data_IF_099271841483
#
_entry.id   IF_099271841483
#
_cell.length_a   1.000
_cell.length_b   1.000
_cell.length_c   1.000
_cell.angle_alpha   90.00
_cell.angle_beta   90.00
_cell.angle_gamma   90.00
#
_symmetry.space_group_name_H-M   'P 1'
#
loop_
_entity.id
_entity.type
_entity.pdbx_description
1 polymer ?
#
# COMPACT_ATOMS: atom_id res chain seq x y z
N UNK A 1 8.53 32.11 10.05
CA UNK A 1 7.67 31.45 9.48
C UNK A 1 6.66 31.36 8.31
N UNK A 2 7.05 33.15 7.94
CA UNK A 2 6.15 33.70 6.33
C UNK A 2 6.61 33.39 5.30
N UNK A 3 8.14 33.24 4.96
CA UNK A 3 8.41 33.02 3.95
C UNK A 3 8.41 31.79 3.29
N UNK A 4 8.59 30.65 4.24
CA UNK A 4 8.82 29.46 3.59
C UNK A 4 7.00 28.94 3.16
N UNK A 5 6.10 29.70 4.03
CA UNK A 5 4.80 29.22 3.49
C UNK A 5 4.81 30.20 2.19
N UNK A 6 5.23 31.50 1.88
CA UNK A 6 5.05 31.34 0.40
C UNK A 6 5.72 31.38 -0.90
N UNK A 7 7.11 30.37 -0.43
CA UNK A 7 7.75 29.89 -1.60
C UNK A 7 7.07 28.75 -2.33
N UNK A 8 6.49 27.98 -0.93
CA UNK A 8 5.70 26.76 -0.81
C UNK A 8 4.42 27.32 -1.79
N UNK A 9 3.44 27.92 -1.51
CA UNK A 9 3.00 28.35 -2.23
C UNK A 9 2.34 28.68 -3.65
N UNK A 10 3.98 29.48 -4.18
CA UNK A 10 4.54 29.97 -5.76
C UNK A 10 4.82 28.70 -6.14
N UNK A 11 5.83 27.37 -5.38
CA UNK A 11 5.52 26.19 -5.94
C UNK A 11 4.86 25.40 -6.79
N UNK A 12 3.57 25.46 -5.86
CA UNK A 12 2.60 24.27 -6.03
C UNK A 12 1.58 25.12 -6.80
N UNK A 13 1.61 26.74 -7.43
CA UNK A 13 0.50 27.54 -8.05
C UNK A 13 2.19 26.76 -9.43
N UNK A 14 2.82 27.12 -9.88
CA UNK A 14 3.82 26.86 -10.35
C UNK A 14 3.69 25.47 -11.01
N UNK A 15 3.55 24.37 -9.89
CA UNK A 15 3.45 23.06 -10.70
C UNK A 15 1.68 22.62 -11.13
N UNK A 16 0.67 23.52 -10.26
CA UNK A 16 -0.38 23.57 -10.70
C UNK A 16 -0.53 24.31 -12.31
N UNK A 17 0.08 25.13 -12.94
CA UNK A 17 0.02 25.76 -13.82
C UNK A 17 0.75 24.39 -15.02
N UNK A 18 2.11 24.17 -14.72
CA UNK A 18 3.00 22.94 -15.28
C UNK A 18 1.74 21.68 -15.48
N UNK A 19 1.04 21.51 -15.14
CA UNK A 19 0.39 19.77 -14.90
C UNK A 19 -0.88 20.64 -15.81
N UNK A 20 -1.81 21.69 -15.68
CA UNK A 20 -2.68 21.70 -16.64
C UNK A 20 -3.88 20.72 -16.17
N UNK A 21 -5.20 21.24 -16.57
CA UNK A 21 -6.31 20.69 -16.84
C UNK A 21 -6.25 19.52 -17.12
N UNK A 22 -5.39 19.04 -18.38
CA UNK A 22 -5.56 17.45 -18.43
C UNK A 22 -5.39 16.82 -17.17
N UNK A 23 -4.35 17.07 -16.48
CA UNK A 23 -3.40 16.41 -15.49
C UNK A 23 -4.34 16.50 -13.89
N UNK A 24 -4.68 18.40 -13.79
CA UNK A 24 -5.73 18.11 -12.45
C UNK A 24 -7.05 18.06 -12.33
N UNK A 25 -7.89 17.45 -13.41
CA UNK A 25 -8.89 17.04 -13.62
C UNK A 25 -9.19 15.81 -13.36
N UNK A 26 -8.18 14.46 -13.98
CA UNK A 26 -8.12 13.09 -13.62
C UNK A 26 -7.78 13.14 -11.99
N UNK A 27 -6.55 14.24 -11.54
CA UNK A 27 -6.46 14.02 -10.48
C UNK A 27 -7.42 14.28 -9.08
N UNK A 28 -8.48 15.34 -9.33
CA UNK A 28 -9.23 15.55 -8.17
C UNK A 28 -10.65 14.97 -8.76
N UNK A 29 -10.74 13.85 -9.72
CA UNK A 29 -11.97 12.87 -10.28
C UNK A 29 -11.78 11.87 -9.30
N UNK A 30 -12.55 11.55 -8.31
CA UNK A 30 -12.37 10.23 -7.66
C UNK A 30 -12.67 9.25 -8.11
N UNK A 31 -12.79 8.76 -9.46
CA UNK A 31 -13.28 7.90 -10.16
C UNK A 31 -11.28 7.25 -10.91
N UNK A 32 -10.92 8.27 -10.81
CA UNK A 32 -9.62 7.91 -11.60
C UNK A 32 -8.38 7.42 -10.48
N UNK A 33 -8.00 6.34 -10.55
CA UNK A 33 -7.03 5.37 -9.92
C UNK A 33 -5.05 5.87 -10.06
N UNK A 34 -5.22 5.62 -11.61
CA UNK A 34 -3.67 6.34 -11.93
C UNK A 34 -3.60 7.28 -13.05
N UNK A 35 -2.85 8.03 -13.36
CA UNK A 35 -2.47 8.88 -14.65
C UNK A 35 -1.00 8.50 -14.71
N UNK A 36 -0.77 8.27 -16.16
CA UNK A 36 0.36 7.80 -16.80
C UNK A 36 0.69 8.40 -17.72
N UNK A 37 1.96 9.54 -18.02
CA UNK A 37 2.68 9.96 -19.40
C UNK A 37 3.58 8.78 -19.71
N UNK A 38 3.28 8.58 -20.67
CA UNK A 38 3.94 8.09 -21.81
C UNK A 38 4.95 8.79 -22.18
N UNK A 39 6.15 7.85 -22.77
CA UNK A 39 7.87 8.90 -23.35
C UNK A 39 6.88 9.19 -24.98
N UNK A 40 5.83 8.63 -25.45
CA UNK A 40 5.64 9.38 -26.53
C UNK A 40 4.60 10.80 -26.31
N UNK A 41 4.53 11.33 -25.10
CA UNK A 41 3.53 11.84 -24.57
C UNK A 41 2.47 11.86 -24.67
N UNK A 42 1.83 10.57 -24.98
CA UNK A 42 0.46 10.34 -24.38
C UNK A 42 0.09 10.07 -22.81
N UNK A 43 -0.63 10.89 -22.57
CA UNK A 43 -1.51 10.98 -21.23
C UNK A 43 -3.00 9.66 -20.77
N UNK A 44 -2.30 8.76 -20.02
CA UNK A 44 -3.80 7.83 -19.73
C UNK A 44 -4.10 7.97 -18.48
N UNK A 45 -5.13 7.74 -18.57
CA UNK A 45 -6.32 7.25 -16.99
C UNK A 45 -6.75 6.00 -16.89
N UNK A 46 -6.15 5.37 -15.72
CA UNK A 46 -7.14 4.43 -15.12
C UNK A 46 -8.25 5.01 -14.10
N UNK A 47 -9.18 3.91 -14.59
CA UNK A 47 -10.40 4.70 -13.88
C UNK A 47 -11.03 3.09 -13.47
N UNK A 48 -12.27 3.30 -12.15
CA UNK A 48 -12.09 2.21 -11.17
C UNK A 48 -13.07 1.67 -12.27
N UNK A 49 -13.33 0.28 -12.41
CA UNK A 49 -14.64 -0.53 -13.06
C UNK A 49 -14.67 -0.13 -14.75
N UNK A 50 -13.76 1.20 -15.14
CA UNK A 50 -13.86 1.44 -17.12
C UNK A 50 -12.18 1.00 -17.75
N UNK A 51 -11.31 0.85 -17.13
CA UNK A 51 -9.93 0.34 -17.19
C UNK A 51 -9.61 1.74 -17.61
N UNK A 52 -7.64 1.46 -18.47
CA UNK A 52 -7.43 2.90 -19.45
C UNK A 52 -8.06 2.88 -20.49
N UNK A 53 -7.92 4.60 -20.36
CA UNK A 53 -8.12 5.52 -21.84
C UNK A 53 -7.11 6.36 -22.29
N UNK A 54 -7.04 6.70 -23.27
CA UNK A 54 -5.96 8.08 -23.43
C UNK A 54 -7.06 8.88 -23.55
N UNK A 55 -6.25 10.44 -22.51
CA UNK A 55 -7.20 11.73 -22.33
C UNK A 55 -6.81 12.60 -23.09
N UNK A 56 -5.46 12.96 -23.51
CA UNK A 56 -4.51 14.21 -23.53
C UNK A 56 -2.86 13.76 -24.18
N UNK A 57 -2.96 14.71 -24.61
CA UNK A 57 -1.18 14.36 -25.29
C UNK A 57 -0.59 15.74 -24.61
N UNK A 58 0.62 15.38 -23.80
CA UNK A 58 1.95 16.76 -23.28
C UNK A 58 3.10 16.58 -23.82
N UNK A 59 3.64 17.46 -24.14
CA UNK A 59 4.80 18.34 -25.03
C UNK A 59 5.60 17.97 -23.72
N UNK A 60 6.96 17.61 -24.59
CA UNK A 60 8.04 16.90 -23.85
C UNK A 60 8.95 18.07 -23.02
N UNK A 61 8.60 19.12 -23.20
CA UNK A 61 9.23 19.93 -22.40
C UNK A 61 8.29 20.59 -21.37
N UNK A 62 7.15 20.52 -21.17
CA UNK A 62 5.95 20.63 -20.26
C UNK A 62 6.33 19.48 -19.46
N UNK A 63 6.55 17.89 -19.99
CA UNK A 63 6.31 16.69 -19.35
C UNK A 63 8.08 17.21 -17.98
N UNK A 64 9.21 17.47 -18.57
CA UNK A 64 10.46 17.64 -18.12
C UNK A 64 10.11 18.79 -17.25
N UNK A 65 9.36 20.07 -17.01
CA UNK A 65 8.83 20.96 -16.19
C UNK A 65 7.96 20.43 -15.22
N UNK A 66 7.15 19.48 -15.48
CA UNK A 66 6.63 19.14 -13.93
C UNK A 66 7.61 18.01 -13.17
N UNK A 67 8.05 17.16 -14.10
CA UNK A 67 9.29 16.37 -13.13
C UNK A 67 10.21 17.06 -12.43
N UNK A 68 10.87 18.34 -12.70
CA UNK A 68 12.12 19.20 -12.42
C UNK A 68 10.83 19.81 -11.30
N UNK A 69 9.78 20.16 -11.64
CA UNK A 69 9.07 20.79 -10.38
C UNK A 69 8.81 20.84 -9.23
N UNK A 70 8.19 19.41 -9.08
CA UNK A 70 7.91 18.07 -8.26
C UNK A 70 9.07 17.96 -7.60
N UNK A 71 10.27 18.00 -8.05
CA UNK A 71 11.77 17.42 -7.67
C UNK A 71 12.18 18.71 -7.01
N UNK A 72 12.03 19.98 -7.48
CA UNK A 72 12.58 21.10 -6.63
C UNK A 72 11.49 21.73 -5.54
N UNK A 73 10.65 21.07 -5.23
CA UNK A 73 9.04 21.61 -3.83
C UNK A 73 9.92 20.36 -2.98
N UNK A 74 10.84 18.86 -3.24
CA UNK A 74 11.37 18.32 -2.66
C UNK A 74 12.46 18.37 -1.85
N UNK A 75 13.62 19.43 -2.56
CA UNK A 75 14.77 19.56 -2.32
C UNK A 75 15.79 18.77 -3.05
N UNK A 76 14.75 17.98 -4.23
CA UNK A 76 16.01 16.68 -4.99
C UNK A 76 15.82 17.31 -6.31
N UNK A 77 16.92 16.63 -6.85
CA UNK A 77 17.42 17.10 -8.16
C UNK A 77 17.29 15.92 -9.21
N UNK A 78 16.67 15.86 -10.17
CA UNK A 78 16.23 14.42 -11.37
C UNK A 78 17.63 15.05 -12.10
N UNK A 79 18.93 14.13 -12.86
CA UNK A 79 19.60 14.71 -13.41
C UNK A 79 19.91 13.05 -14.44
N UNK A 80 20.52 13.34 -15.16
CA UNK A 80 21.12 12.29 -16.17
C UNK A 80 21.70 10.54 -15.51
N UNK A 81 22.32 11.10 -14.57
CA UNK A 81 23.36 10.32 -13.25
C UNK A 81 22.46 9.86 -12.25
N UNK A 82 21.30 10.35 -11.91
CA UNK A 82 19.92 10.37 -11.06
C UNK A 82 18.78 10.72 -11.89
N UNK A 83 18.05 9.54 -12.63
CA UNK A 83 16.78 10.02 -13.35
C UNK A 83 15.63 9.32 -13.24
N UNK A 84 15.93 8.81 -12.44
CA UNK A 84 14.66 8.83 -11.02
C UNK A 84 13.86 9.58 -10.25
N UNK A 85 12.73 9.67 -10.38
CA UNK A 85 12.54 10.06 -8.96
C UNK A 85 10.85 9.58 -8.23
N UNK A 86 11.06 9.29 -7.11
CA UNK A 86 10.01 8.21 -6.50
C UNK A 86 9.68 9.52 -5.31
N UNK A 87 8.56 9.85 -5.29
CA UNK A 87 8.33 10.51 -4.37
C UNK A 87 6.43 10.78 -3.73
N UNK A 88 6.25 11.56 -2.93
CA UNK A 88 4.57 11.43 -2.85
C UNK A 88 4.54 12.93 -3.54
N UNK A 89 3.40 13.48 -4.14
CA UNK A 89 3.08 14.54 -4.91
C UNK A 89 2.85 15.51 -3.52
N UNK A 90 3.50 16.49 -4.27
CA UNK A 90 3.48 17.69 -3.14
C UNK A 90 1.93 18.54 -3.05
N UNK A 91 1.11 18.30 -3.97
CA UNK A 91 -0.58 18.70 -3.69
C UNK A 91 -1.13 18.01 -3.50
N UNK A 92 -1.46 16.90 -3.40
CA UNK A 92 -2.08 15.90 -2.51
C UNK A 92 -1.74 14.26 -2.06
N UNK A 93 -0.22 14.36 -2.15
CA UNK A 93 0.66 13.10 -1.49
C UNK A 93 0.05 11.85 -2.64
N UNK A 94 -0.47 11.78 -3.70
CA UNK A 94 -0.05 11.04 -4.63
C UNK A 94 1.20 10.04 -4.63
N UNK A 95 1.51 8.85 -4.69
CA UNK A 95 2.51 8.60 -5.04
C UNK A 95 3.13 9.07 -6.79
N UNK A 96 4.36 9.79 -6.89
CA UNK A 96 4.51 10.30 -8.07
C UNK A 96 5.58 9.15 -8.24
N UNK A 97 5.91 8.74 -9.27
CA UNK A 97 7.49 8.13 -9.82
C UNK A 97 7.58 8.70 -11.69
N UNK A 98 8.55 9.17 -11.50
CA UNK A 98 9.11 9.79 -12.54
C UNK A 98 10.73 9.15 -13.07
N UNK A 99 10.37 9.41 -14.60
CA UNK A 99 11.84 8.44 -15.57
C UNK A 99 12.07 9.88 -16.22
N UNK A 100 13.63 10.29 -16.42
CA UNK A 100 13.91 11.20 -17.50
C UNK A 100 15.14 10.41 -17.91
N UNK A 101 15.63 11.05 -19.42
CA UNK A 101 16.57 10.40 -20.63
C UNK A 101 17.59 10.17 -19.15
N UNK A 102 18.90 9.21 -19.55
CA UNK A 102 18.91 8.12 -21.21
C UNK A 102 18.00 6.76 -20.51
N UNK A 103 17.18 6.96 -19.20
CA UNK A 103 16.43 5.84 -18.72
C UNK A 103 15.26 5.34 -19.80
N UNK A 104 14.62 6.75 -20.49
CA UNK A 104 13.72 6.69 -21.80
C UNK A 104 13.87 7.71 -22.25
N UNK A 105 13.05 8.00 -23.49
CA UNK A 105 13.33 8.80 -24.74
C UNK A 105 13.24 10.41 -23.89
N UNK A 106 12.10 10.39 -23.35
CA UNK A 106 11.11 11.79 -23.13
C UNK A 106 11.33 11.65 -21.63
N UNK A 107 10.98 12.54 -20.74
CA UNK A 107 9.94 12.47 -19.67
C UNK A 107 9.19 11.87 -19.50
N UNK A 108 8.93 10.63 -18.42
CA UNK A 108 7.43 10.31 -18.14
C UNK A 108 7.47 9.88 -16.81
N UNK A 109 5.88 9.70 -16.74
CA UNK A 109 5.87 9.78 -15.06
C UNK A 109 4.42 8.94 -14.70
N UNK A 110 4.18 7.99 -13.62
CA UNK A 110 2.92 7.98 -13.21
C UNK A 110 2.52 8.49 -11.80
N UNK A 111 1.09 8.41 -11.66
CA UNK A 111 0.89 9.24 -10.53
C UNK A 111 -0.58 8.32 -10.31
N UNK A 112 0.03 7.53 -8.87
CA UNK A 112 -1.27 6.65 -8.52
C UNK A 112 -1.72 7.42 -7.41
N UNK A 113 -3.10 7.97 -6.94
CA UNK A 113 -3.45 8.11 -6.45
C UNK A 113 -4.49 7.73 -5.39
N UNK A 114 -3.85 7.83 -3.74
CA UNK A 114 -4.16 7.90 -2.74
C UNK A 114 -5.53 7.74 -2.28
N UNK A 115 -6.43 6.39 -2.32
CA UNK A 115 -7.82 5.88 -2.36
C UNK A 115 -8.55 6.88 -1.48
N UNK A 116 -9.39 7.64 -2.16
CA UNK A 116 -10.16 8.82 -2.24
C UNK A 116 -11.17 8.11 -1.14
N UNK A 117 -11.33 7.06 -1.11
CA UNK A 117 -13.18 6.46 -0.13
C UNK A 117 -12.27 5.06 0.11
N UNK A 118 -12.46 5.15 1.86
CA UNK A 118 -12.20 4.08 2.75
C UNK A 118 -13.72 3.01 2.67
N UNK A 119 -13.54 2.13 1.73
CA UNK A 119 -14.64 1.09 1.75
C UNK A 119 -14.93 0.46 3.34
N UNK A 120 -15.99 0.18 4.19
CA UNK A 120 -16.21 -0.73 4.84
C UNK A 120 -16.07 -1.92 4.45
N UNK A 121 -15.91 -3.05 5.66
CA UNK A 121 -16.61 -4.57 5.07
C UNK A 121 -18.18 -4.64 4.98
N UNK A 122 -18.27 -3.62 4.97
CA UNK A 122 -20.18 -3.82 5.11
C UNK A 122 -20.19 -3.41 3.47
N UNK A 123 -19.35 -2.59 3.07
CA UNK A 123 -19.60 -2.17 1.27
C UNK A 123 -19.34 -3.62 0.52
N UNK A 124 -18.05 -3.83 1.24
CA UNK A 124 -17.55 -5.02 0.63
C UNK A 124 -18.44 -6.15 0.48
N UNK A 125 -19.67 -6.40 1.20
CA UNK A 125 -20.65 -7.17 1.28
C UNK A 125 -22.01 -6.77 0.58
N UNK A 126 -22.04 -5.66 0.49
CA UNK A 126 -23.33 -4.62 -0.31
C UNK A 126 -23.32 -4.95 -1.77
N UNK A 127 -21.74 -4.91 -2.23
CA UNK A 127 -21.11 -4.80 -3.16
C UNK A 127 -21.21 -6.77 -4.57
N UNK A 128 -21.28 -7.20 -3.03
CA UNK A 128 -20.82 -8.63 -3.52
C UNK A 128 -19.80 -9.51 -3.77
N UNK A 129 -18.29 -8.44 -3.63
CA UNK A 129 -17.42 -8.50 -3.30
C UNK A 129 -17.09 -9.28 -2.23
N UNK A 130 -17.51 -9.97 -1.70
CA UNK A 130 -17.36 -10.93 0.19
C UNK A 130 -18.81 -11.62 0.56
N UNK A 131 -18.89 -12.17 1.01
CA UNK A 131 -19.78 -13.17 1.24
C UNK A 131 -20.35 -12.49 2.97
N UNK A 132 -21.39 -12.14 3.36
CA UNK A 132 -21.62 -12.03 4.96
C UNK A 132 -20.67 -13.17 5.61
N UNK A 133 -20.46 -14.27 5.59
CA UNK A 133 -19.70 -14.89 6.42
C UNK A 133 -18.01 -15.26 6.79
N UNK A 134 -18.05 -14.33 5.29
CA UNK A 134 -16.52 -14.06 5.03
C UNK A 134 -16.23 -12.64 5.54
N UNK A 135 -17.16 -12.02 5.57
CA UNK A 135 -17.02 -10.23 6.42
C UNK A 135 -16.77 -10.47 8.56
N UNK A 136 -17.92 -11.64 8.84
CA UNK A 136 -18.07 -11.95 9.69
C UNK A 136 -16.73 -12.79 10.40
N UNK A 137 -16.31 -13.83 9.59
CA UNK A 137 -15.07 -14.57 10.05
C UNK A 137 -13.31 -12.90 9.66
N UNK A 138 -13.77 -12.14 9.19
CA UNK A 138 -12.55 -10.89 9.31
C UNK A 138 -13.11 -10.03 10.78
N UNK A 139 -14.36 -10.27 10.73
CA UNK A 139 -14.63 -8.82 12.00
C UNK A 139 -14.27 -9.49 13.17
N UNK A 140 -14.28 -11.29 13.49
CA UNK A 140 -14.72 -12.19 14.25
C UNK A 140 -12.64 -12.11 14.76
N UNK A 141 -12.23 -12.04 13.72
CA UNK A 141 -10.32 -12.01 13.72
C UNK A 141 -10.00 -11.05 14.22
N UNK A 142 -10.51 -9.40 13.65
CA UNK A 142 -10.25 -8.34 14.00
C UNK A 142 -11.11 -8.01 15.91
N UNK A 143 -11.92 -8.68 16.12
CA UNK A 143 -11.57 -8.71 17.64
C UNK A 143 -11.25 -9.31 18.47
N UNK A 144 -10.69 -11.06 18.02
CA UNK A 144 -9.89 -11.08 18.72
C UNK A 144 -8.53 -10.79 18.69
N UNK A 145 -8.19 -9.90 18.08
CA UNK A 145 -6.65 -9.31 18.02
C UNK A 145 -6.00 -10.36 17.03
N UNK A 146 -6.50 -10.97 15.93
CA UNK A 146 -5.50 -11.90 15.07
C UNK A 146 -4.85 -11.44 14.03
N UNK A 147 -3.14 -11.72 14.01
CA UNK A 147 -3.14 -11.31 12.77
C UNK A 147 -3.42 -11.43 11.25
N UNK A 148 -3.77 -10.84 10.53
CA UNK A 148 -4.24 -10.64 9.09
C UNK A 148 -3.48 -10.56 8.23
N UNK A 149 -2.90 -11.22 7.24
CA UNK A 149 -2.44 -11.24 5.89
C UNK A 149 -3.26 -11.15 4.87
N UNK A 150 -3.46 -10.06 4.24
CA UNK A 150 -3.92 -9.64 3.36
C UNK A 150 -3.18 -10.50 1.88
N UNK A 151 -3.33 -10.78 0.92
CA UNK A 151 -2.93 -11.58 -0.19
C UNK A 151 -3.67 -11.54 -1.88
N UNK A 152 -2.68 -11.04 -2.53
CA UNK A 152 -3.48 -11.04 -4.22
C UNK A 152 -2.73 -10.42 -4.56
N UNK A 153 -2.76 -10.12 -6.24
CA UNK A 153 -1.60 -10.13 -7.33
C UNK A 153 -2.03 -8.66 -7.50
N UNK A 154 -0.97 -7.75 -8.13
CA UNK A 154 -1.10 -6.21 -8.44
C UNK A 154 -2.33 -6.00 -8.78
N UNK A 155 -2.69 -4.57 -8.45
CA UNK A 155 -4.03 -3.87 -8.70
C UNK A 155 -5.14 -4.05 -8.14
N UNK A 156 -5.45 -6.05 -7.63
CA UNK A 156 -6.18 -6.60 -7.06
C UNK A 156 -7.74 -5.63 -6.33
N UNK A 157 -6.67 -4.60 -4.98
CA UNK A 157 -6.91 -4.27 -4.13
C UNK A 157 -6.83 -4.49 -3.12
N UNK A 158 -5.63 -5.43 -3.09
CA UNK A 158 -5.26 -5.63 -1.20
C UNK A 158 -5.14 -4.37 -0.26
N UNK A 159 -4.62 -3.02 -0.73
CA UNK A 159 -4.70 -1.86 0.07
C UNK A 159 -5.76 -1.65 0.21
N UNK A 160 -6.85 -1.43 -0.45
CA UNK A 160 -8.55 -1.35 -0.37
C UNK A 160 -8.69 -2.35 0.86
N UNK A 161 -9.15 -3.48 0.47
CA UNK A 161 -9.52 -4.50 1.92
C UNK A 161 -8.65 -3.99 3.26
N UNK A 162 -7.27 -3.66 3.24
CA UNK A 162 -6.60 -3.47 4.19
C UNK A 162 -7.42 -1.95 4.70
N UNK A 163 -7.31 -1.21 4.36
CA UNK A 163 -8.16 -0.38 5.13
C UNK A 163 -9.47 -0.59 5.34
N UNK A 164 -9.97 -0.87 4.87
CA UNK A 164 -11.85 -1.97 5.31
C UNK A 164 -11.08 -2.37 6.71
N UNK A 165 -10.58 -4.03 6.89
CA UNK A 165 -9.92 -4.29 7.93
C UNK A 165 -9.94 -3.05 9.01
N UNK A 166 -8.82 -2.01 8.27
CA UNK A 166 -8.15 -0.83 9.38
C UNK A 166 -9.51 0.04 10.37
N UNK A 167 -10.45 0.13 9.14
CA UNK A 167 -11.88 0.60 9.37
C UNK A 167 -12.28 0.02 10.69
N UNK A 168 -12.53 -0.93 10.93
CA UNK A 168 -13.05 -2.33 11.69
C UNK A 168 -12.22 -2.40 12.65
N UNK A 169 -10.32 -2.28 12.70
CA UNK A 169 -9.91 -2.02 13.70
C UNK A 169 -9.93 -0.57 14.99
N UNK A 170 -10.03 0.09 14.07
CA UNK A 170 -10.39 1.48 15.01
C UNK A 170 -11.86 1.59 15.51
N UNK A 171 -12.83 1.15 15.19
CA UNK A 171 -14.10 0.34 15.21
C UNK A 171 -13.87 0.11 16.77
N UNK A 172 -13.33 -1.03 17.06
CA UNK A 172 -13.41 -2.05 18.01
C UNK A 172 -12.19 -1.81 19.06
N UNK A 173 -11.43 -0.88 18.48
CA UNK A 173 -10.06 -0.65 19.82
C UNK A 173 -9.68 0.64 19.33
N UNK A 174 -10.85 1.68 20.10
CA UNK A 174 -10.41 2.87 20.16
C UNK A 174 -9.51 3.47 21.27
N UNK A 175 -8.89 2.00 21.72
CA UNK A 175 -8.01 2.85 23.04
C UNK A 175 -6.42 2.24 22.59
N UNK A 176 -6.49 1.29 21.44
CA UNK A 176 -5.16 1.05 20.91
C UNK A 176 -4.29 2.02 20.27
N UNK A 177 -3.08 1.26 20.67
CA UNK A 177 -1.94 2.59 20.00
C UNK A 177 -1.33 1.79 18.87
N UNK A 178 -2.54 2.27 17.03
CA UNK A 178 -1.98 1.48 16.05
C UNK A 178 -0.36 2.49 15.50
N UNK A 179 0.88 1.26 14.97
CA UNK A 179 1.73 1.95 14.70
C UNK A 179 1.78 1.77 12.94
N UNK A 180 1.52 2.06 12.41
CA UNK A 180 1.17 1.79 10.90
C UNK A 180 2.75 2.29 10.02
N UNK A 181 3.65 1.33 9.19
CA UNK A 181 4.92 1.14 8.40
C UNK A 181 4.74 0.84 7.30
N UNK A 182 4.90 2.12 6.31
CA UNK A 182 4.73 1.60 5.03
C UNK A 182 6.16 2.25 3.80
N UNK A 183 5.98 1.98 3.01
CA UNK A 183 6.84 2.78 2.02
C UNK A 183 6.93 3.97 1.22
N UNK A 184 5.60 4.35 0.86
CA UNK A 184 4.71 5.20 -0.02
C UNK A 184 3.17 5.00 1.18
N UNK A 185 2.67 6.21 1.62
CA UNK A 185 1.60 6.08 2.53
C UNK A 185 0.34 5.94 1.49
N UNK A 186 -0.21 5.06 2.02
CA UNK A 186 -1.53 4.29 1.17
C UNK A 186 -2.68 4.22 2.48
N UNK A 187 -2.02 3.29 3.20
CA UNK A 187 -2.88 3.37 4.50
C UNK A 187 -3.84 3.86 5.34
N UNK A 188 -5.06 3.85 5.64
CA UNK A 188 -5.60 5.10 6.09
C UNK A 188 -6.42 4.25 7.36
N UNK A 189 -6.09 5.00 8.65
CA UNK A 189 -6.27 4.59 10.00
C UNK A 189 -6.82 5.76 10.59
N UNK A 190 -8.31 5.60 10.77
CA UNK A 190 -9.09 6.21 11.67
C UNK A 190 -9.24 6.25 13.07
N UNK A 191 -7.82 6.19 13.30
CA UNK A 191 -8.12 5.82 14.99
C UNK A 191 -6.97 7.11 15.51
N UNK A 192 -7.64 7.29 17.31
CA UNK A 192 -6.90 8.69 17.86
C UNK A 192 -5.80 8.61 18.26
N UNK A 193 -5.61 6.89 18.43
CA UNK A 193 -3.81 6.86 18.76
C UNK A 193 -2.78 6.30 17.36
N UNK A 194 -2.50 7.07 16.96
CA UNK A 194 -1.98 6.43 15.44
C UNK A 194 -0.18 6.88 15.35
N UNK A 195 0.26 6.20 14.93
CA UNK A 195 1.80 6.68 14.32
C UNK A 195 1.91 5.80 13.21
N UNK A 196 2.44 6.83 12.05
CA UNK A 196 2.58 6.62 10.68
C UNK A 196 4.04 6.53 10.87
N UNK A 197 4.76 5.73 10.14
CA UNK A 197 6.53 5.37 10.13
C UNK A 197 6.52 5.20 8.73
N UNK A 198 7.32 6.16 7.57
CA UNK A 198 7.86 5.86 6.72
C UNK A 198 9.62 5.42 6.34
N UNK A 199 9.44 4.63 5.50
CA UNK A 199 10.91 4.41 4.94
C UNK A 199 11.18 5.66 4.45
N UNK A 200 12.63 5.80 4.24
CA UNK A 200 13.56 6.36 3.59
C UNK A 200 15.10 5.75 3.17
N UNK A 201 15.57 6.94 2.44
CA UNK A 201 16.84 6.20 1.76
C UNK A 201 17.45 5.96 2.72
N UNK A 202 17.61 6.19 4.04
CA UNK A 202 18.25 5.95 5.11
C UNK A 202 17.94 5.55 6.36
N UNK A 203 16.68 4.90 5.86
CA UNK A 203 15.99 4.07 7.22
C UNK A 203 15.12 3.32 6.44
N UNK A 204 15.29 1.90 6.79
CA UNK A 204 14.44 0.63 6.00
C UNK A 204 13.57 0.26 6.75
N UNK A 205 12.24 -0.81 6.15
CA UNK A 205 10.96 -0.81 7.11
C UNK A 205 11.76 -2.21 8.29
N UNK A 206 12.77 -2.62 8.20
CA UNK A 206 13.26 -3.30 9.01
C UNK A 206 14.10 -2.79 10.72
N UNK A 207 14.40 -1.46 10.02
CA UNK A 207 14.94 -0.37 11.18
C UNK A 207 13.69 0.38 11.56
N UNK A 208 12.59 0.61 11.17
CA UNK A 208 11.70 1.08 11.81
C UNK A 208 10.57 -0.34 11.98
N UNK A 209 10.39 -1.04 11.81
CA UNK A 209 10.12 -2.44 13.16
C UNK A 209 10.44 -2.64 14.40
N UNK A 210 11.87 -1.92 14.39
CA UNK A 210 12.67 -2.26 15.43
C UNK A 210 12.45 -1.18 16.08
N UNK A 211 12.32 -0.06 15.80
CA UNK A 211 11.86 1.38 16.66
C UNK A 211 10.70 1.52 16.93
N UNK A 212 9.71 0.71 16.38
CA UNK A 212 8.46 0.20 16.66
C UNK A 212 8.41 -0.32 18.02
N UNK A 213 8.77 -0.88 18.29
CA UNK A 213 8.81 -1.75 19.63
C UNK A 213 9.30 -0.97 21.19
N UNK A 214 9.93 0.22 20.50
CA UNK A 214 10.11 1.40 21.41
C UNK A 214 8.48 2.50 21.82
N UNK A 215 7.77 2.53 20.76
CA UNK A 215 6.65 3.22 20.44
C UNK A 215 5.50 2.67 21.27
N UNK A 216 5.67 1.60 21.90
CA UNK A 216 4.58 1.01 22.48
C UNK A 216 2.96 0.36 22.19
N UNK A 217 3.36 0.07 20.67
CA UNK A 217 2.43 -0.45 20.00
C UNK A 217 1.49 -1.49 20.48
N UNK A 218 0.07 -1.35 20.69
CA UNK A 218 -1.18 -2.20 20.29
C UNK A 218 -1.28 -2.93 19.69
N UNK A 219 -1.23 -2.44 18.23
CA UNK A 219 -1.47 -2.77 16.76
C UNK A 219 0.32 -2.47 16.04
N UNK A 220 0.24 -3.11 14.93
CA UNK A 220 1.27 -3.44 14.28
C UNK A 220 1.29 -3.39 13.06
N UNK A 221 0.71 -2.53 11.94
CA UNK A 221 0.60 -2.65 10.51
C UNK A 221 1.46 -2.57 9.89
N UNK A 222 1.43 -3.16 8.93
CA UNK A 222 2.75 -3.11 7.68
C UNK A 222 1.85 -2.74 6.15
N UNK A 223 2.05 -1.92 5.38
CA UNK A 223 1.30 -1.81 3.83
C UNK A 223 1.59 -2.50 3.16
N UNK A 224 3.25 -3.38 3.26
CA UNK A 224 3.06 -4.25 2.48
C UNK A 224 4.47 -4.68 3.20
N UNK A 225 4.81 -6.45 2.53
CA UNK A 225 5.70 -7.22 3.24
C UNK A 225 6.00 -7.84 2.06
N UNK A 226 7.20 -7.32 1.52
CA UNK A 226 8.71 -7.46 0.44
C UNK A 226 9.38 -7.68 0.22
N UNK A 227 10.02 -7.93 1.38
CA UNK A 227 11.52 -8.50 1.48
C UNK A 227 12.14 -8.87 2.85
N UNK A 228 12.92 -8.85 3.23
CA UNK A 228 13.72 -9.68 4.71
C UNK A 228 13.21 -8.65 5.77
N UNK A 229 12.39 -7.68 5.68
CA UNK A 229 11.58 -7.38 6.99
C UNK A 229 10.60 -8.07 7.77
N UNK A 230 9.78 -8.94 6.47
CA UNK A 230 8.85 -10.37 7.13
C UNK A 230 9.38 -10.51 8.38
N UNK A 231 10.71 -11.01 8.61
CA UNK A 231 11.41 -11.74 10.14
C UNK A 231 11.08 -10.78 11.11
N UNK A 232 11.01 -9.11 11.10
CA UNK A 232 10.83 -8.43 12.29
C UNK A 232 9.66 -8.37 12.43
N UNK A 233 8.60 -8.61 11.64
CA UNK A 233 6.59 -7.96 11.09
C UNK A 233 6.43 -9.67 12.51
N UNK A 234 7.23 -10.74 11.58
CA UNK A 234 6.67 -12.14 12.13
C UNK A 234 6.84 -11.95 13.83
N UNK A 235 7.97 -11.61 13.98
CA UNK A 235 9.15 -11.82 15.66
C UNK A 235 8.21 -10.01 16.40
N UNK A 236 7.15 -9.71 15.56
CA UNK A 236 7.34 -8.31 16.67
C UNK A 236 5.74 -8.90 16.54
N UNK A 237 4.82 -9.34 15.90
CA UNK A 237 3.43 -9.87 16.00
C UNK A 237 3.28 -11.03 17.46
N UNK A 238 4.70 -12.02 17.16
CA UNK A 238 4.63 -13.10 17.68
C UNK A 238 5.01 -13.01 19.65
N UNK A 239 5.75 -11.63 19.26
CA UNK A 239 5.91 -11.40 21.14
C UNK A 239 5.73 -10.23 21.71
N UNK A 240 4.20 -10.40 21.65
CA UNK A 240 3.05 -9.17 22.64
C UNK A 240 2.41 -8.36 21.64
N UNK A 241 1.92 -8.18 20.52
CA UNK A 241 1.97 -7.24 19.55
C UNK A 241 0.68 -7.82 18.77
N UNK A 242 -0.18 -8.72 18.95
CA UNK A 242 -1.27 -9.26 18.14
C UNK A 242 -2.06 -7.93 17.61
N UNK A 243 -3.08 -8.61 16.54
CA UNK A 243 -3.85 -7.83 15.91
C UNK A 243 -3.45 -7.00 14.87
N UNK A 244 -2.20 -7.51 14.17
CA UNK A 244 -1.80 -6.65 13.20
C UNK A 244 -2.35 -7.02 11.85
N UNK A 245 -1.79 -6.17 10.61
CA UNK A 245 -2.69 -6.21 9.47
C UNK A 245 -1.26 -5.86 8.21
N UNK A 246 -1.23 -6.64 7.12
CA UNK A 246 -0.34 -6.81 6.66
C UNK A 246 -0.73 -6.70 5.03
N UNK A 247 0.41 -7.15 3.93
CA UNK A 247 -0.18 -7.31 2.94
C UNK A 247 1.05 -7.79 2.14
N UNK A 248 1.15 -9.06 1.19
CA UNK A 248 1.52 -9.47 0.59
C UNK A 248 1.35 -10.51 -1.06
N UNK A 249 2.01 -10.25 -1.70
CA UNK A 249 1.84 -10.34 -3.26
C UNK A 249 2.13 -11.90 -3.06
N UNK A 250 0.91 -12.57 -3.51
CA UNK A 250 0.35 -13.88 -3.39
C UNK A 250 -0.96 -14.30 -3.81
N UNK A 251 -0.87 -15.61 -4.48
CA UNK A 251 -2.13 -15.73 -5.49
C UNK A 251 -3.32 -16.33 -4.53
N UNK A 252 -3.08 -16.86 -3.02
CA UNK A 252 -3.76 -17.65 -2.02
C UNK A 252 -3.01 -18.19 -0.91
N UNK A 253 -4.18 -18.54 0.05
CA UNK A 253 -3.28 -18.28 1.58
C UNK A 253 -2.11 -19.35 1.70
N UNK A 254 -2.42 -20.43 1.02
CA UNK A 254 -0.92 -21.58 1.15
C UNK A 254 0.24 -20.85 0.21
N UNK A 255 0.19 -20.20 -0.86
CA UNK A 255 1.15 -19.28 -1.54
C UNK A 255 1.59 -18.09 -0.86
N UNK A 256 0.73 -17.39 0.09
CA UNK A 256 1.21 -16.40 0.94
C UNK A 256 2.12 -16.64 1.81
N UNK A 257 1.33 -17.68 2.74
CA UNK A 257 2.51 -18.32 3.76
C UNK A 257 3.98 -18.66 3.22
N UNK A 258 4.07 -19.43 2.09
CA UNK A 258 5.14 -19.78 1.23
C UNK A 258 5.58 -18.33 0.87
N UNK A 259 5.29 -17.89 0.79
CA UNK A 259 6.30 -15.58 -0.01
C UNK A 259 6.24 -15.38 1.08
N UNK A 260 5.70 -15.16 2.30
CA UNK A 260 6.60 -14.65 3.58
C UNK A 260 7.87 -15.89 3.89
N UNK A 261 7.59 -17.03 3.99
CA UNK A 261 8.91 -17.53 3.64
C UNK A 261 10.30 -17.65 2.86
N UNK A 262 10.05 -16.97 1.81
CA UNK A 262 11.06 -16.92 0.90
C UNK A 262 11.19 -15.54 1.33
N UNK A 263 10.75 -14.44 1.53
CA UNK A 263 10.88 -13.29 2.32
C UNK A 263 11.54 -12.87 3.19
N UNK A 264 11.45 -14.35 4.37
CA UNK A 264 12.52 -14.05 5.24
C UNK A 264 14.05 -14.74 4.84
N UNK A 265 14.13 -15.57 3.64
CA UNK A 265 15.33 -15.90 3.13
C UNK A 265 16.32 -14.87 3.15
N UNK A 266 15.82 -13.33 1.90
CA UNK A 266 15.99 -12.13 1.69
C UNK A 266 16.97 -11.85 2.55
N UNK A 267 16.56 -11.68 4.16
CA UNK A 267 17.79 -11.71 5.66
C UNK A 267 18.43 -12.50 5.68
N UNK A 268 19.07 -13.32 4.81
CA UNK A 268 19.88 -14.17 4.74
C UNK A 268 19.98 -15.07 6.00
N UNK A 269 18.85 -15.66 6.51
CA UNK A 269 18.53 -16.75 7.46
C UNK A 269 17.46 -17.80 6.59
N UNK A 270 17.55 -19.20 7.19
CA UNK A 270 16.56 -19.76 6.58
C UNK A 270 15.36 -19.58 6.69
N UNK A 271 13.99 -19.77 6.57
CA UNK A 271 12.27 -19.72 6.49
C UNK A 271 12.46 -20.43 7.87
N UNK A 272 11.45 -19.93 8.78
CA UNK A 272 11.11 -20.69 10.14
C UNK A 272 9.15 -20.73 9.98
N UNK A 273 8.78 -21.82 8.97
CA UNK A 273 7.78 -22.10 9.01
C UNK A 273 6.55 -22.09 10.13
N UNK A 274 7.30 -22.49 11.44
CA UNK A 274 6.42 -22.47 12.97
C UNK A 274 6.39 -21.24 13.01
N UNK A 275 7.68 -20.17 13.29
CA UNK A 275 7.07 -18.86 13.51
C UNK A 275 6.26 -17.94 12.26
N UNK A 276 6.19 -18.41 11.06
CA UNK A 276 4.87 -17.76 10.31
C UNK A 276 3.79 -18.38 10.39
N UNK A 277 3.23 -19.40 10.80
CA UNK A 277 2.54 -20.20 11.20
C UNK A 277 1.85 -19.93 12.78
N UNK A 278 2.57 -19.55 13.52
CA UNK A 278 2.39 -18.69 15.08
C UNK A 278 1.87 -17.48 14.86
N UNK A 279 2.27 -16.85 13.94
CA UNK A 279 2.51 -15.07 13.84
C UNK A 279 1.68 -14.76 13.13
N UNK A 280 1.19 -15.57 11.84
CA UNK A 280 -0.07 -14.96 10.74
C UNK A 280 -1.28 -16.23 10.91
N UNK A 281 -2.40 -15.29 11.66
CA UNK A 281 -3.44 -16.08 12.25
C UNK A 281 -4.64 -16.69 11.14
N UNK A 282 -4.60 -15.34 10.23
CA UNK A 282 -5.95 -15.36 9.29
C UNK A 282 -4.92 -14.76 7.91
N UNK A 283 -5.21 -15.43 6.68
CA UNK A 283 -4.89 -15.10 5.84
C UNK A 283 -6.30 -14.78 4.72
N UNK A 284 -6.30 -13.38 4.10
CA UNK A 284 -7.81 -13.13 3.38
C UNK A 284 -6.67 -12.81 1.82
N UNK A 285 -7.61 -13.86 0.89
CA UNK A 285 -6.91 -13.55 -0.68
C UNK A 285 -8.48 -12.59 -1.27
N UNK A 286 -7.76 -11.87 -2.09
CA UNK A 286 -8.64 -10.95 -2.90
C UNK A 286 -7.33 -11.14 -4.10
N UNK A 287 -9.20 -11.28 -5.07
CA UNK A 287 -9.08 -11.54 -6.97
C UNK A 287 -9.69 -10.35 -7.82
N UNK A 288 -8.82 -10.72 -8.72
CA UNK A 288 -9.67 -9.65 -9.92
C UNK A 288 -9.92 -10.70 -10.90
N UNK A 289 -11.44 -10.87 -11.34
CA UNK A 289 -12.53 -11.59 -11.70
C UNK A 289 -12.37 -10.65 -13.27
N UNK A 290 -13.25 -11.11 -14.42
CA UNK A 290 -13.80 -10.30 -14.92
C UNK A 290 -14.88 -9.56 -14.48
N UNK A 291 -15.99 -10.23 -13.70
CA UNK A 291 -17.22 -9.38 -13.25
C UNK A 291 -16.78 -8.74 -12.31
N UNK A 292 -15.46 -8.27 -11.97
CA UNK A 292 -15.08 -7.69 -11.02
C UNK A 292 -13.97 -8.19 -9.63
N UNK A 293 -14.26 -7.15 -8.83
CA UNK A 293 -13.35 -7.82 -7.44
C UNK A 293 -14.06 -8.80 -6.86
N UNK A 294 -13.68 -10.05 -6.28
CA UNK A 294 -13.71 -10.73 -5.42
C UNK A 294 -12.77 -11.75 -3.96
N UNK A 295 -13.43 -11.65 -2.98
CA UNK A 295 -12.37 -12.24 -1.67
C UNK A 295 -12.87 -13.84 -1.90
N UNK A 296 -12.13 -14.38 -2.31
CA UNK A 296 -11.80 -15.76 -2.45
C UNK A 296 -11.92 -16.61 -1.74
N UNK A 297 -11.42 -16.43 -0.21
CA UNK A 297 -11.51 -17.20 0.37
C UNK A 297 -10.87 -16.48 2.00
N UNK A 298 -11.20 -16.17 2.91
CA UNK A 298 -10.99 -16.09 4.46
C UNK A 298 -9.97 -17.80 5.35
N UNK A 299 -9.03 -17.67 5.09
CA UNK A 299 -8.27 -18.82 5.99
C UNK A 299 -7.97 -19.12 7.29
N UNK A 300 -7.84 -19.53 8.52
CA UNK A 300 -7.29 -19.79 9.32
C UNK A 300 -6.12 -20.80 9.63
N UNK A 301 -5.00 -20.20 10.02
CA UNK A 301 -3.60 -20.87 10.33
C UNK A 301 -3.36 -21.59 11.02
N UNK A 302 -3.73 -22.87 10.97
CA UNK A 302 -3.72 -23.70 12.38
C UNK A 302 -2.28 -24.34 12.89
N UNK A 303 -1.33 -24.12 11.74
CA UNK A 303 0.00 -24.58 12.02
C UNK A 303 1.12 -25.23 10.96
N UNK A 304 1.87 -25.49 11.23
CA UNK A 304 3.16 -26.05 10.38
C UNK A 304 3.20 -27.75 10.60
N UNK A 305 3.28 -28.37 9.61
CA UNK A 305 3.83 -29.53 10.14
C UNK A 305 4.92 -30.05 8.92
N UNK A 306 6.10 -30.68 9.20
CA UNK A 306 7.46 -31.54 7.87
C UNK A 306 6.03 -32.37 7.42
N UNK A 307 6.72 -32.54 6.26
CA UNK A 307 6.10 -33.80 5.18
C UNK A 307 4.59 -32.77 4.85
N UNK A 308 3.47 -31.83 5.10
CA UNK A 308 2.48 -31.54 4.94
C UNK A 308 2.38 -30.32 4.53
N UNK A 309 3.33 -29.76 5.42
CA UNK A 309 2.93 -27.95 4.96
C UNK A 309 2.62 -26.84 5.78
N UNK A 310 1.79 -26.04 5.32
CA UNK A 310 0.98 -25.31 6.22
C UNK A 310 -0.48 -25.66 6.70
N UNK A 311 -1.06 -25.79 7.63
CA UNK A 311 -2.28 -26.03 7.60
C UNK A 311 -3.30 -24.77 7.95
N UNK A 312 -3.83 -24.96 6.72
CA UNK A 312 -4.94 -23.74 6.27
C UNK A 312 -6.29 -24.09 6.14
N UNK A 313 -7.44 -23.64 6.67
CA UNK A 313 -8.61 -24.25 7.21
C UNK A 313 -9.39 -23.02 6.85
N UNK A 314 -10.09 -23.16 5.76
CA UNK A 314 -11.06 -22.10 5.06
C UNK A 314 -12.19 -21.80 6.25
N UNK A 315 -12.45 -20.38 6.74
CA UNK A 315 -13.47 -20.26 7.68
C UNK A 315 -14.64 -19.77 6.99
N UNK A 316 -14.83 -19.76 5.39
CA UNK A 316 -15.92 -19.36 4.85
C UNK A 316 -15.72 -19.15 3.14
#
# INVERSE_FOLDING_TARGET
>A
MSGARQVHDRQSEALRRAMGSEILDPLSDPQVVEIMLNPDGSLWVDRLGAGMERVASIEPVRALTIVNTVAAMLDAVVTPDRPILECELPLDGSRFEALIPPLVERASFALRKKAALVFTLADYVAKGIMTHAQCQAIEDAVADRRNILVSGGTGTGKTTLANAILDAVARVSRDHRIVVIEDTRELQVNAENVVFLRTSDNTDMTRLLRATMRLRPDRIVVGEVRDGSALALLKAWNTGHPGGVGTVHANDASAALIRVGQLIQEAGVPPNPELIAEAVNVVVSIKRTMEGRRIEEVSLVRGWSAGIGFHVEQAA
#
